data_IF_060956581356
#
_entry.id   IF_060956581356
#
_cell.length_a   1.000
_cell.length_b   1.000
_cell.length_c   1.000
_cell.angle_alpha   90.00
_cell.angle_beta   90.00
_cell.angle_gamma   90.00
#
_symmetry.space_group_name_H-M   'P 1'
#
loop_
_entity.id
_entity.type
_entity.pdbx_description
1 polymer ?
#
# COMPACT_ATOMS: atom_id res chain seq x y z
N UNK A 1 -38.90 -31.93 2.70
CA UNK A 1 -38.98 -30.57 3.66
C UNK A 1 -37.47 -29.89 3.23
N UNK A 2 -37.31 -28.32 2.70
CA UNK A 2 -36.04 -28.06 2.68
C UNK A 2 -36.32 -27.11 3.41
N UNK A 3 -35.22 -26.57 4.30
CA UNK A 3 -35.15 -25.52 4.84
C UNK A 3 -34.48 -24.29 3.85
N UNK A 4 -34.96 -23.37 4.04
CA UNK A 4 -34.79 -22.02 3.45
C UNK A 4 -34.38 -21.35 4.55
N UNK A 5 -32.73 -21.11 4.55
CA UNK A 5 -31.91 -19.68 4.69
C UNK A 5 -32.18 -18.62 4.43
N UNK A 6 -33.01 -18.00 5.56
CA UNK A 6 -32.67 -16.87 5.43
C UNK A 6 -31.28 -15.59 5.44
N UNK A 7 -30.56 -15.43 4.56
CA UNK A 7 -29.73 -14.18 4.60
C UNK A 7 -30.25 -12.51 5.33
N UNK A 8 -29.25 -13.06 6.21
CA UNK A 8 -29.96 -11.56 6.95
C UNK A 8 -28.75 -10.36 6.53
N UNK A 9 -29.28 -9.59 5.45
CA UNK A 9 -28.42 -8.55 4.86
C UNK A 9 -28.27 -7.42 6.03
N UNK A 10 -27.08 -7.27 6.74
CA UNK A 10 -26.58 -6.40 7.78
C UNK A 10 -26.03 -5.12 7.49
N UNK A 11 -27.29 -4.00 6.86
CA UNK A 11 -26.82 -2.56 6.49
C UNK A 11 -25.94 -2.13 7.89
N UNK A 12 -24.54 -2.16 7.99
CA UNK A 12 -24.02 -1.16 8.39
C UNK A 12 -24.37 0.28 8.29
N UNK A 13 -25.40 0.94 8.53
CA UNK A 13 -25.10 2.66 8.85
C UNK A 13 -23.74 3.59 9.17
N UNK A 14 -23.39 4.11 8.41
CA UNK A 14 -21.96 4.34 8.87
C UNK A 14 -22.48 5.90 8.97
N UNK A 15 -22.31 6.13 9.90
CA UNK A 15 -22.83 7.98 10.71
C UNK A 15 -21.26 8.46 10.43
N UNK A 16 -21.76 9.76 9.72
CA UNK A 16 -21.14 11.03 9.35
C UNK A 16 -20.82 11.60 10.92
N UNK A 17 -19.98 12.37 11.18
CA UNK A 17 -19.55 13.37 12.37
C UNK A 17 -19.19 14.27 11.55
N UNK A 18 -19.72 15.06 11.19
CA UNK A 18 -19.07 16.72 10.69
C UNK A 18 -19.39 17.20 12.08
N UNK A 19 -18.52 17.30 12.81
CA UNK A 19 -18.07 18.60 14.12
C UNK A 19 -17.71 19.89 13.40
N UNK A 20 -18.53 20.92 12.63
CA UNK A 20 -18.08 22.10 12.64
C UNK A 20 -17.86 22.26 13.75
N UNK A 21 -16.71 23.12 14.09
CA UNK A 21 -16.66 24.26 15.17
C UNK A 21 -15.69 25.42 14.15
N UNK A 22 -16.88 26.25 14.16
CA UNK A 22 -16.53 27.57 13.36
C UNK A 22 -15.55 28.51 14.49
N UNK A 23 -15.11 29.55 14.20
CA UNK A 23 -14.45 30.23 15.74
C UNK A 23 -13.83 31.46 14.63
N UNK A 24 -14.52 32.98 14.72
CA UNK A 24 -13.66 33.92 13.98
C UNK A 24 -12.22 34.20 14.86
N UNK A 25 -11.72 35.18 14.21
CA UNK A 25 -10.74 36.89 14.56
C UNK A 25 -9.77 36.51 15.39
N UNK A 26 -8.84 36.92 13.96
CA UNK A 26 -7.79 38.30 14.57
C UNK A 26 -6.22 37.38 14.27
N UNK A 27 -5.43 38.00 13.32
CA UNK A 27 -3.96 39.18 13.59
C UNK A 27 -3.55 39.17 14.32
N UNK A 28 -2.53 38.51 14.18
CA UNK A 28 -0.85 38.74 14.54
C UNK A 28 0.04 38.23 13.81
N UNK A 29 0.82 38.97 13.39
CA UNK A 29 2.66 38.25 13.06
C UNK A 29 3.77 37.75 13.97
N UNK A 30 4.04 36.90 13.61
CA UNK A 30 5.51 37.08 14.47
C UNK A 30 6.04 35.28 13.61
N UNK A 31 6.74 35.14 13.08
CA UNK A 31 8.23 34.44 12.82
C UNK A 31 8.27 33.46 14.14
N UNK A 32 8.46 32.76 13.45
CA UNK A 32 9.12 31.37 14.39
C UNK A 32 9.04 29.78 13.93
N UNK A 33 10.19 29.45 12.83
CA UNK A 33 10.60 28.39 13.14
C UNK A 33 10.04 27.03 12.86
N UNK A 34 9.38 26.32 11.44
CA UNK A 34 9.31 24.86 11.07
C UNK A 34 10.29 23.98 12.44
N UNK A 35 10.44 23.98 13.23
CA UNK A 35 10.99 22.39 13.78
C UNK A 35 10.60 21.38 13.19
N UNK A 36 10.81 21.16 12.13
CA UNK A 36 11.19 19.59 11.40
C UNK A 36 11.73 18.46 12.43
N UNK A 37 10.89 18.60 12.89
CA UNK A 37 11.57 16.95 13.62
C UNK A 37 12.20 15.71 12.87
N UNK A 38 13.04 15.89 12.15
CA UNK A 38 13.50 15.13 11.59
C UNK A 38 14.25 13.67 12.25
N UNK A 39 13.29 12.41 12.29
CA UNK A 39 13.24 11.59 12.99
C UNK A 39 14.96 11.19 11.82
N UNK A 40 15.63 10.70 12.69
CA UNK A 40 16.80 9.82 12.02
C UNK A 40 16.33 8.44 11.50
N UNK A 41 15.66 8.72 10.44
CA UNK A 41 15.66 7.45 9.52
C UNK A 41 17.34 7.03 8.76
N UNK A 42 17.63 6.27 10.18
CA UNK A 42 19.00 5.49 9.57
C UNK A 42 18.70 4.68 8.17
N UNK A 43 18.63 5.70 7.33
CA UNK A 43 19.35 4.88 5.97
C UNK A 43 20.46 4.35 6.16
N UNK A 44 20.36 2.99 6.54
CA UNK A 44 20.99 1.87 5.73
C UNK A 44 20.63 1.42 4.75
N UNK A 45 21.00 1.77 3.40
CA UNK A 45 21.15 1.53 2.32
C UNK A 45 21.57 0.00 2.34
N UNK A 46 20.87 -1.21 3.14
CA UNK A 46 21.36 -2.88 2.79
C UNK A 46 20.80 -3.20 1.38
N UNK A 47 20.53 -2.60 0.38
CA UNK A 47 19.71 -2.92 -0.50
C UNK A 47 18.84 -3.86 -0.35
N UNK A 48 17.80 -3.82 0.64
CA UNK A 48 16.43 -4.47 1.22
C UNK A 48 15.50 -3.80 0.12
N UNK A 49 15.84 -2.79 0.35
CA UNK A 49 14.26 -1.91 -0.33
C UNK A 49 14.74 -2.24 -2.30
N UNK A 50 13.82 -2.60 -2.81
CA UNK A 50 13.72 -2.44 -4.44
C UNK A 50 13.93 -0.79 -4.72
N UNK A 51 14.57 -0.77 -6.01
CA UNK A 51 14.76 0.27 -6.73
C UNK A 51 13.97 0.27 -7.54
N UNK A 52 12.42 1.18 -7.60
CA UNK A 52 11.39 0.84 -8.56
C UNK A 52 11.05 2.58 -8.74
N UNK A 53 11.73 2.18 -10.35
CA UNK A 53 11.06 3.93 -11.16
C UNK A 53 9.24 3.58 -11.29
N UNK A 54 8.85 4.07 -10.52
CA UNK A 54 7.13 3.95 -9.94
C UNK A 54 6.36 4.54 -11.55
N UNK A 55 7.43 5.52 -12.45
CA UNK A 55 6.87 6.61 -13.00
C UNK A 55 6.88 5.60 -14.54
N UNK A 56 7.66 4.61 -14.33
CA UNK A 56 7.70 3.76 -15.65
C UNK A 56 6.97 2.16 -15.22
N UNK A 57 6.03 2.29 -14.65
CA UNK A 57 5.05 1.30 -14.31
C UNK A 57 3.86 1.34 -15.38
N UNK A 58 3.61 1.30 -16.79
CA UNK A 58 2.47 1.38 -17.34
C UNK A 58 2.43 0.64 -18.45
N UNK A 59 2.80 -0.54 -18.10
CA UNK A 59 2.55 -2.17 -18.80
C UNK A 59 2.42 -3.30 -17.64
N UNK A 60 1.78 -4.47 -18.39
CA UNK A 60 1.42 -5.53 -17.49
C UNK A 60 3.22 -6.25 -16.94
N UNK A 61 4.26 -6.27 -17.89
CA UNK A 61 5.15 -6.70 -17.69
C UNK A 61 5.98 -6.27 -16.06
N UNK A 62 6.16 -4.76 -16.42
CA UNK A 62 6.73 -3.27 -15.60
C UNK A 62 5.78 -3.50 -14.45
N UNK A 63 4.87 -3.31 -14.05
CA UNK A 63 3.77 -3.90 -12.73
C UNK A 63 3.95 -5.15 -12.28
N UNK A 64 3.70 -6.53 -12.99
CA UNK A 64 3.78 -7.45 -12.27
C UNK A 64 5.47 -7.61 -11.70
N UNK A 65 6.49 -7.13 -12.25
CA UNK A 65 8.10 -7.57 -12.28
C UNK A 65 8.33 -6.11 -10.51
N UNK A 66 7.53 -5.31 -11.04
CA UNK A 66 7.52 -4.51 -9.55
C UNK A 66 6.67 -5.19 -8.09
N UNK A 67 5.77 -5.31 -8.71
CA UNK A 67 5.07 -6.08 -7.33
C UNK A 67 5.57 -7.24 -6.87
N UNK A 68 6.52 -8.08 -7.89
CA UNK A 68 6.69 -9.45 -7.27
C UNK A 68 8.28 -8.70 -6.66
N UNK A 69 8.80 -7.57 -6.79
CA UNK A 69 10.62 -7.00 -6.23
C UNK A 69 9.71 -6.62 -4.42
N UNK A 70 8.35 -6.27 -4.39
CA UNK A 70 7.98 -5.52 -3.13
C UNK A 70 7.82 -6.72 -2.81
N UNK A 71 7.23 -7.61 -2.95
CA UNK A 71 6.89 -8.96 -2.35
C UNK A 71 8.19 -9.45 -1.66
N UNK A 72 9.24 -9.95 -2.36
CA UNK A 72 10.53 -10.61 -2.01
C UNK A 72 10.94 -9.72 -1.04
N UNK A 73 11.20 -8.58 -1.32
CA UNK A 73 11.59 -7.50 -0.12
C UNK A 73 11.07 -7.72 0.72
N UNK A 74 9.39 -7.67 0.92
CA UNK A 74 8.59 -8.02 2.25
C UNK A 74 9.02 -9.23 3.01
N UNK A 75 9.10 -10.10 2.09
CA UNK A 75 9.20 -11.60 2.93
C UNK A 75 10.43 -11.54 3.71
N UNK A 76 12.11 -10.76 2.65
CA UNK A 76 12.75 -11.21 3.17
C UNK A 76 13.15 -9.85 4.56
N UNK A 77 12.48 -8.67 4.43
CA UNK A 77 12.54 -8.09 6.01
C UNK A 77 11.51 -8.74 6.99
N UNK A 78 10.62 -9.46 6.83
CA UNK A 78 9.89 -9.98 7.81
C UNK A 78 11.09 -10.99 8.48
N UNK A 79 11.87 -12.02 7.64
CA UNK A 79 12.69 -12.76 7.96
C UNK A 79 13.24 -12.46 9.14
N UNK A 80 14.69 -11.54 8.64
CA UNK A 80 15.39 -10.61 9.17
C UNK A 80 14.87 -10.35 10.21
N UNK A 81 13.46 -9.92 10.56
CA UNK A 81 13.15 -9.11 11.73
C UNK A 81 12.76 -10.62 13.07
N UNK A 82 12.70 -11.57 12.26
CA UNK A 82 12.55 -12.73 13.01
C UNK A 82 13.90 -13.29 13.84
N UNK A 83 14.80 -12.94 12.92
CA UNK A 83 16.01 -13.51 13.27
C UNK A 83 16.81 -12.53 14.34
N UNK A 84 16.50 -11.01 13.81
CA UNK A 84 17.67 -9.91 14.50
C UNK A 84 16.33 -9.35 15.53
N UNK A 85 15.68 -9.28 16.66
CA UNK A 85 15.58 -8.43 17.09
C UNK A 85 15.84 -7.10 17.14
N UNK A 86 16.49 -6.74 16.86
CA UNK A 86 17.54 -5.41 17.21
C UNK A 86 17.15 -4.63 15.47
N UNK A 87 16.75 -5.25 14.67
CA UNK A 87 16.79 -5.22 13.47
C UNK A 87 15.14 -4.25 12.95
N UNK A 88 15.01 -2.82 12.68
CA UNK A 88 13.96 -2.17 12.49
C UNK A 88 13.42 -2.14 11.50
N UNK A 89 13.71 -2.88 10.27
CA UNK A 89 12.99 -3.34 9.28
C UNK A 89 12.62 -2.27 8.37
N UNK A 90 12.13 -1.96 7.02
CA UNK A 90 12.12 -1.63 6.38
C UNK A 90 10.34 -1.37 5.68
N UNK A 91 9.54 -1.21 6.84
CA UNK A 91 8.06 -1.31 6.79
C UNK A 91 7.57 -0.60 6.37
N UNK A 92 7.96 1.04 6.31
CA UNK A 92 7.18 2.49 5.85
C UNK A 92 8.11 2.47 4.42
N UNK A 93 8.80 2.18 4.09
CA UNK A 93 9.47 2.28 2.65
C UNK A 93 8.73 1.25 1.58
N UNK A 94 8.77 -0.10 2.35
CA UNK A 94 7.99 -1.11 1.12
C UNK A 94 6.32 -0.99 1.57
N UNK A 95 5.78 0.11 2.08
CA UNK A 95 4.62 0.41 2.20
C UNK A 95 3.96 1.32 1.22
N UNK A 96 5.39 2.18 1.10
CA UNK A 96 5.45 3.31 0.07
C UNK A 96 5.26 2.75 -1.40
N UNK A 97 6.18 1.99 -1.70
CA UNK A 97 6.60 1.80 -3.08
C UNK A 97 5.74 0.34 -3.02
N UNK A 98 4.45 -0.38 -2.05
CA UNK A 98 3.29 -1.50 -2.52
C UNK A 98 2.07 -0.48 -3.00
N UNK A 99 1.97 0.39 -2.57
CA UNK A 99 0.98 1.68 -2.29
C UNK A 99 1.01 2.22 -3.88
N UNK A 100 2.68 2.72 -4.22
CA UNK A 100 2.43 2.73 -5.83
C UNK A 100 2.31 2.31 -6.79
N UNK A 101 2.94 0.84 -6.56
CA UNK A 101 2.32 -0.51 -7.60
C UNK A 101 0.92 -0.90 -7.78
N UNK A 102 0.20 -0.88 -6.15
CA UNK A 102 -1.12 -0.89 -6.45
C UNK A 102 -1.69 -0.09 -7.05
N UNK A 103 -1.37 1.80 -6.98
CA UNK A 103 -1.78 3.15 -7.99
C UNK A 103 -1.88 2.42 -9.95
N UNK A 104 -0.60 2.44 -9.64
CA UNK A 104 0.11 2.03 -11.11
C UNK A 104 -0.82 0.55 -11.78
N UNK A 105 -0.85 -0.49 -11.08
CA UNK A 105 -1.62 -1.49 -11.17
C UNK A 105 -3.42 -1.13 -11.91
N UNK A 106 -4.31 -0.35 -10.54
CA UNK A 106 -5.78 0.12 -10.87
C UNK A 106 -5.67 1.01 -11.92
N UNK A 107 -4.81 1.71 -12.83
CA UNK A 107 -4.83 2.47 -13.40
C UNK A 107 -4.53 1.75 -14.88
N UNK A 108 -3.10 0.35 -14.84
CA UNK A 108 -3.77 -0.52 -15.56
C UNK A 108 -4.59 -1.00 -16.12
N UNK A 109 -5.50 -1.59 -15.21
CA UNK A 109 -6.15 -2.64 -15.66
C UNK A 109 -7.91 -1.75 -15.91
N UNK A 110 -7.79 -0.54 -15.46
CA UNK A 110 -8.74 0.22 -16.18
C UNK A 110 -8.60 0.89 -18.08
N UNK A 111 -7.05 0.26 -18.29
CA UNK A 111 -7.33 0.31 -19.76
C UNK A 111 -7.32 -1.19 -20.56
N UNK A 112 -7.55 -1.97 -19.85
CA UNK A 112 -7.49 -2.87 -20.18
C UNK A 112 -9.07 -3.78 -20.93
N UNK A 113 -9.63 -3.30 -22.25
CA UNK A 113 -10.77 -3.38 -22.59
C UNK A 113 -11.47 -4.99 -23.27
N UNK A 114 -10.23 -5.87 -22.83
CA UNK A 114 -10.48 -7.19 -23.34
C UNK A 114 -10.91 -8.04 -21.70
N UNK A 115 -11.97 -8.39 -21.69
CA UNK A 115 -12.16 -8.94 -19.65
C UNK A 115 -11.95 -9.87 -20.06
N UNK A 116 -10.89 -10.53 -20.02
CA UNK A 116 -10.31 -12.32 -20.07
C UNK A 116 -8.64 -11.86 -20.09
N UNK A 117 -8.22 -10.77 -21.00
CA UNK A 117 -6.94 -9.91 -20.36
C UNK A 117 -7.08 -9.65 -19.14
N UNK A 118 -8.01 -8.73 -18.41
CA UNK A 118 -7.98 -7.99 -17.04
C UNK A 118 -8.47 -8.78 -16.05
N UNK A 119 -9.19 -9.98 -16.13
CA UNK A 119 -9.48 -11.34 -15.05
C UNK A 119 -7.88 -12.08 -15.29
N UNK A 120 -6.89 -12.16 -16.47
CA UNK A 120 -5.69 -12.56 -16.14
C UNK A 120 -4.67 -11.87 -15.65
N UNK A 121 -4.45 -10.65 -16.15
CA UNK A 121 -3.76 -10.02 -15.10
C UNK A 121 -3.90 -9.75 -13.59
N UNK A 122 -5.58 -9.48 -13.42
CA UNK A 122 -6.03 -9.56 -11.86
C UNK A 122 -5.18 -10.59 -11.08
N UNK A 123 -5.23 -12.26 -11.75
CA UNK A 123 -5.15 -13.39 -11.14
C UNK A 123 -3.23 -13.55 -11.07
N UNK A 124 -2.97 -12.88 -11.84
CA UNK A 124 -1.31 -12.83 -11.93
C UNK A 124 -0.67 -11.92 -10.79
N UNK A 125 -1.32 -10.49 -10.89
CA UNK A 125 -1.11 -9.77 -9.32
C UNK A 125 -1.49 -10.22 -7.52
N UNK A 126 -2.44 -10.69 -7.85
CA UNK A 126 -2.98 -11.19 -7.10
C UNK A 126 -2.58 -12.96 -6.52
N UNK A 127 -1.77 -13.35 -7.32
CA UNK A 127 -1.15 -14.65 -7.17
C UNK A 127 0.34 -13.93 -5.69
N UNK A 128 0.84 -13.14 -6.17
CA UNK A 128 1.52 -12.53 -5.71
C UNK A 128 1.76 -12.05 -5.21
N UNK A 129 0.54 -11.49 -4.76
CA UNK A 129 0.17 -10.38 -3.47
C UNK A 129 -0.26 -11.47 -2.15
N UNK A 130 -0.89 -12.77 -2.56
CA UNK A 130 -0.69 -13.97 -1.75
C UNK A 130 0.37 -14.35 -1.38
N UNK A 131 1.57 -14.72 -2.19
CA UNK A 131 2.78 -15.02 -1.59
C UNK A 131 3.34 -14.12 -0.32
N UNK A 132 3.16 -12.56 -0.22
CA UNK A 132 3.29 -11.59 0.58
C UNK A 132 2.65 -11.83 1.92
N UNK A 133 1.71 -12.85 2.07
CA UNK A 133 0.58 -12.93 3.16
C UNK A 133 0.15 -14.46 3.46
N UNK A 134 0.98 -15.28 2.65
CA UNK A 134 0.88 -16.89 2.73
C UNK A 134 2.02 -16.91 4.57
N UNK A 135 1.80 -17.70 5.25
CA UNK A 135 2.02 -17.41 6.09
C UNK A 135 2.59 -19.05 6.55
#
# INVERSE_FOLDING_TARGET
MKPKQLLAVSLLTFSLFLLSCGGKDKKDTDKASAESTTSPSANTDDGMVPKIDTAALKDEASILDAIQKVADARIADEKKQKEDPNYSGHYLELTKLYTAVLKASTAYSQTIKDPAKALEFTNKFSAIQDKMYAK
#
